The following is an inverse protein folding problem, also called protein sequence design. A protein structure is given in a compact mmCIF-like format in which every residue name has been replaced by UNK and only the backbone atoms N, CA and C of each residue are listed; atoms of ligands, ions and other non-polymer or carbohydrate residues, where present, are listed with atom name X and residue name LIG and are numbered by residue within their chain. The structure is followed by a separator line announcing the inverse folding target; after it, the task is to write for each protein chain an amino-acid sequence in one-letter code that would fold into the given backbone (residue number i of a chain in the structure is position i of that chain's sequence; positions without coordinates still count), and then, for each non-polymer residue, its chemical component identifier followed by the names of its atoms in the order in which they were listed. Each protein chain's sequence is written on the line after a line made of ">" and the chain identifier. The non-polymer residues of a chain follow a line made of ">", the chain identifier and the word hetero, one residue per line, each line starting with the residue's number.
data_IF_800877571188
#
_entry.id   IF_800877571188
#
_cell.length_a   1.000
_cell.length_b   1.000
_cell.length_c   1.000
_cell.angle_alpha   90.00
_cell.angle_beta   90.00
_cell.angle_gamma   90.00
#
_symmetry.space_group_name_H-M   'P 1'
#
loop_
_entity.id
_entity.type
_entity.pdbx_description
1 polymer ?
#
# COMPACT_ATOMS: atom_id res chain seq x y z
N UNK A 1 -57.87 50.83 -13.58
CA UNK A 1 -58.12 51.73 -12.37
C UNK A 1 -56.82 51.78 -11.78
N UNK A 2 -56.28 51.84 -11.90
CA UNK A 2 -54.83 52.56 -11.20
C UNK A 2 -55.32 52.39 -9.70
N UNK A 3 -53.92 51.45 -8.38
CA UNK A 3 -53.25 52.18 -8.10
C UNK A 3 -53.42 52.83 -6.65
N UNK A 4 -52.21 51.77 -5.68
CA UNK A 4 -51.04 51.52 -4.87
C UNK A 4 -51.11 50.85 -3.81
N UNK A 5 -50.02 49.97 -3.50
CA UNK A 5 -48.85 50.08 -2.28
C UNK A 5 -49.41 49.88 -1.26
N UNK A 6 -49.14 48.42 -0.29
CA UNK A 6 -47.90 48.61 0.46
C UNK A 6 -46.67 47.54 0.62
N UNK A 7 -45.67 47.97 1.01
CA UNK A 7 -44.37 46.78 0.70
C UNK A 7 -44.36 45.55 1.83
N UNK A 8 -42.96 45.26 2.11
CA UNK A 8 -42.83 44.22 1.26
C UNK A 8 -42.65 43.06 2.62
N UNK A 9 -42.77 41.99 2.48
CA UNK A 9 -42.14 40.37 3.35
C UNK A 9 -41.04 39.56 2.57
N UNK A 10 -39.90 40.46 3.44
CA UNK A 10 -38.47 39.62 3.11
C UNK A 10 -38.28 38.63 3.30
N UNK A 11 -38.49 36.96 2.83
CA UNK A 11 -38.36 35.97 3.19
C UNK A 11 -36.80 35.41 2.74
N UNK A 12 -36.17 35.46 4.04
CA UNK A 12 -34.75 34.95 3.50
C UNK A 12 -34.58 33.53 3.66
N UNK A 13 -33.87 33.54 2.49
CA UNK A 13 -33.96 32.25 1.54
C UNK A 13 -32.27 31.75 2.69
N UNK A 14 -32.40 30.98 3.71
CA UNK A 14 -31.52 30.29 4.43
C UNK A 14 -30.67 29.15 3.35
N UNK A 15 -29.65 29.79 2.72
CA UNK A 15 -28.79 28.80 2.16
C UNK A 15 -27.96 28.07 2.61
N UNK A 16 -28.49 26.86 2.89
CA UNK A 16 -27.72 25.97 3.46
C UNK A 16 -26.36 25.40 2.58
N UNK A 17 -25.31 26.17 2.99
CA UNK A 17 -24.46 25.88 2.32
C UNK A 17 -23.55 24.61 2.79
N UNK A 18 -23.91 23.26 1.67
CA UNK A 18 -23.13 22.34 2.22
C UNK A 18 -21.37 22.51 1.82
N UNK A 19 -21.10 22.92 2.99
CA UNK A 19 -19.64 22.46 2.81
C UNK A 19 -18.85 20.96 2.24
N UNK A 20 -18.78 21.26 0.96
CA UNK A 20 -17.88 20.82 0.77
C UNK A 20 -16.51 20.37 1.03
N UNK A 21 -16.53 19.85 2.37
CA UNK A 21 -15.27 19.68 2.94
C UNK A 21 -14.70 18.50 1.60
N UNK A 22 -13.95 18.98 1.10
CA UNK A 22 -12.23 18.46 0.67
C UNK A 22 -11.85 17.74 1.55
N UNK A 23 -12.09 16.26 1.04
CA UNK A 23 -11.51 15.18 1.61
C UNK A 23 -9.65 15.63 0.82
N UNK A 24 -9.00 16.42 2.19
CA UNK A 24 -7.70 16.43 1.77
C UNK A 24 -7.09 14.80 1.44
N UNK A 25 -6.86 14.10 0.55
CA UNK A 25 -6.56 13.43 0.40
C UNK A 25 -5.01 13.04 1.01
N UNK A 26 -5.14 12.94 2.22
CA UNK A 26 -3.40 12.98 2.98
C UNK A 26 -3.05 11.66 2.14
N UNK A 27 -2.11 12.47 1.15
CA UNK A 27 -0.85 11.90 0.44
C UNK A 27 -0.20 10.68 1.31
N UNK A 28 -0.72 9.37 1.43
CA UNK A 28 -0.73 8.08 2.02
C UNK A 28 0.75 8.36 2.51
N UNK A 29 1.50 8.80 3.21
CA UNK A 29 3.10 9.39 3.30
C UNK A 29 3.57 7.52 2.54
N UNK A 30 4.51 7.59 1.42
CA UNK A 30 4.49 6.62 0.73
C UNK A 30 5.24 5.58 2.13
N UNK A 31 4.89 4.47 2.65
CA UNK A 31 5.50 3.60 3.02
C UNK A 31 7.09 3.88 2.59
N UNK A 32 8.09 3.35 3.45
CA UNK A 32 9.61 3.60 3.32
C UNK A 32 9.52 1.80 3.23
N UNK A 33 9.69 1.29 2.23
CA UNK A 33 9.82 -0.17 2.09
C UNK A 33 11.52 -0.35 1.85
N UNK A 34 12.31 0.55 1.31
CA UNK A 34 13.78 0.58 1.76
C UNK A 34 14.24 -0.72 2.94
N UNK A 35 15.48 -1.04 2.06
CA UNK A 35 16.09 -1.89 3.29
C UNK A 35 16.83 -1.10 4.07
N UNK A 36 16.79 -1.55 5.42
CA UNK A 36 17.79 -0.67 6.44
C UNK A 36 18.90 -0.83 6.31
N UNK A 37 20.14 0.56 6.64
CA UNK A 37 21.36 0.28 6.24
C UNK A 37 22.24 -0.67 6.92
N UNK A 38 21.88 -0.50 7.99
CA UNK A 38 22.58 -1.32 9.59
C UNK A 38 21.44 -2.61 9.94
N UNK A 39 22.47 -3.07 10.72
CA UNK A 39 21.69 -4.40 11.47
C UNK A 39 21.34 -3.66 12.85
N UNK A 40 21.21 -2.40 13.52
CA UNK A 40 20.78 -1.59 14.50
C UNK A 40 19.58 -1.90 14.95
N UNK A 41 18.79 -2.64 16.00
CA UNK A 41 17.73 -2.79 16.22
C UNK A 41 16.86 -3.47 14.93
N UNK A 42 17.59 -4.32 14.49
CA UNK A 42 16.51 -5.37 13.48
C UNK A 42 16.70 -6.52 13.78
N UNK A 43 15.75 -7.25 14.31
CA UNK A 43 15.50 -8.75 14.92
C UNK A 43 15.91 -9.80 14.04
N UNK A 44 16.14 -10.54 15.11
CA UNK A 44 16.63 -12.09 14.37
C UNK A 44 18.47 -12.32 14.23
N UNK A 45 19.39 -13.06 13.98
CA UNK A 45 20.37 -13.17 13.69
C UNK A 45 21.04 -13.63 12.55
N UNK A 46 21.59 -13.72 12.02
CA UNK A 46 22.21 -13.88 10.40
C UNK A 46 22.51 -12.61 9.31
N UNK A 47 22.84 -13.03 8.27
CA UNK A 47 23.20 -12.00 7.46
C UNK A 47 21.80 -11.49 6.46
N UNK A 48 21.47 -10.25 6.27
CA UNK A 48 20.90 -9.62 5.67
C UNK A 48 21.59 -8.51 4.27
N UNK A 49 21.48 -9.29 3.34
CA UNK A 49 22.13 -9.05 1.95
C UNK A 49 21.84 -7.71 1.33
N UNK A 50 23.29 -6.68 1.22
CA UNK A 50 22.80 -5.36 0.86
C UNK A 50 23.68 -4.91 -0.20
N UNK A 51 23.93 -5.85 -1.10
CA UNK A 51 24.47 -5.89 -2.99
C UNK A 51 23.66 -4.83 -3.28
N UNK A 52 23.86 -4.22 -4.41
CA UNK A 52 23.56 -2.94 -5.31
C UNK A 52 22.21 -3.93 -5.81
N UNK A 53 22.84 -5.01 -6.42
CA UNK A 53 21.54 -6.04 -6.83
C UNK A 53 20.20 -6.27 -6.20
N UNK A 54 20.56 -6.02 -4.97
CA UNK A 54 19.63 -7.13 -4.07
C UNK A 54 18.80 -5.74 -3.29
N UNK A 55 19.46 -4.54 -3.39
CA UNK A 55 18.48 -3.17 -2.80
C UNK A 55 17.62 -3.14 -3.66
N UNK A 56 18.17 -2.75 -5.72
CA UNK A 56 17.21 -2.80 -6.13
C UNK A 56 16.18 -3.66 -6.33
N UNK A 57 16.61 -4.68 -6.25
CA UNK A 57 15.31 -5.68 -6.42
C UNK A 57 14.25 -5.77 -5.14
N UNK A 58 14.61 -5.31 -4.28
CA UNK A 58 13.95 -5.33 -2.64
C UNK A 58 13.27 -4.10 -2.63
N UNK A 59 13.72 -3.16 -3.16
CA UNK A 59 13.42 -2.12 -3.44
C UNK A 59 11.72 -1.65 -4.13
N UNK A 60 12.20 -2.75 -5.46
CA UNK A 60 11.03 -2.75 -6.92
C UNK A 60 10.03 -3.45 -6.44
N UNK A 61 10.30 -5.49 -5.88
CA UNK A 61 9.29 -6.03 -5.06
C UNK A 61 8.48 -5.25 -4.09
N UNK A 62 9.30 -4.81 -2.56
CA UNK A 62 8.49 -4.07 -1.86
C UNK A 62 7.29 -2.76 -2.16
N UNK A 63 8.09 -1.81 -3.03
CA UNK A 63 7.24 -1.05 -3.84
C UNK A 63 6.28 -1.32 -4.92
N UNK A 64 6.14 -1.82 -5.44
CA UNK A 64 4.77 -2.88 -6.06
C UNK A 64 3.81 -3.43 -4.97
N UNK A 65 4.66 -4.02 -4.23
CA UNK A 65 3.47 -4.41 -2.97
C UNK A 65 3.23 -3.51 -1.99
N UNK A 66 3.49 -2.78 -1.50
CA UNK A 66 2.56 -1.34 -1.59
C UNK A 66 1.69 -0.72 -1.81
N UNK A 67 1.64 -0.67 -3.40
CA UNK A 67 0.81 0.04 -4.33
C UNK A 67 -0.48 -1.37 -4.39
N UNK A 68 -0.02 -2.13 -4.05
CA UNK A 68 -1.54 -3.29 -3.65
C UNK A 68 -1.83 -3.75 -2.73
N UNK A 69 -1.50 -3.19 -1.70
CA UNK A 69 -2.32 -3.50 -0.50
C UNK A 69 -3.48 -3.49 -0.04
N UNK A 70 -4.71 -3.16 -0.81
CA UNK A 70 -5.65 -3.54 -0.62
C UNK A 70 -6.17 -4.24 -1.70
N UNK A 71 -5.58 -4.47 -3.08
CA UNK A 71 -5.58 -5.61 -4.11
C UNK A 71 -5.39 -7.03 -3.46
N UNK A 72 -4.57 -7.05 -2.68
CA UNK A 72 -3.88 -8.02 -1.71
C UNK A 72 -4.62 -8.67 -0.78
N UNK A 73 -5.80 -7.81 -0.24
CA UNK A 73 -6.33 -8.01 0.91
C UNK A 73 -7.27 -9.59 0.64
N UNK A 74 -6.96 -10.55 1.59
CA UNK A 74 -7.47 -11.62 1.65
C UNK A 74 -6.83 -12.87 0.71
N UNK A 75 -5.64 -12.84 0.45
CA UNK A 75 -5.04 -13.42 -0.05
C UNK A 75 -4.43 -14.48 0.77
N UNK A 76 -3.98 -15.84 0.17
CA UNK A 76 -3.07 -16.69 0.25
C UNK A 76 -1.76 -15.86 0.08
N UNK A 77 -0.70 -15.59 1.38
CA UNK A 77 0.21 -14.85 0.82
C UNK A 77 1.46 -16.04 1.11
N UNK A 78 2.61 -16.62 -0.16
CA UNK A 78 3.75 -17.00 -0.10
C UNK A 78 4.87 -16.41 -0.12
N UNK A 79 5.35 -16.24 1.26
CA UNK A 79 6.57 -15.46 1.74
C UNK A 79 8.06 -16.45 1.55
N UNK A 80 9.04 -15.57 1.00
CA UNK A 80 10.28 -16.63 0.68
C UNK A 80 11.07 -16.17 0.05
N UNK A 81 12.04 -16.74 -0.65
CA UNK A 81 13.54 -16.31 -1.71
C UNK A 81 13.36 -16.35 -3.06
N UNK A 82 14.14 -16.71 -3.60
CA UNK A 82 14.22 -16.78 -5.64
C UNK A 82 13.49 -17.89 -5.58
N UNK A 83 13.26 -19.19 -4.80
CA UNK A 83 12.35 -20.61 -5.13
C UNK A 83 11.03 -20.08 -5.32
N UNK A 84 10.40 -18.80 -4.62
CA UNK A 84 9.08 -18.37 -4.34
C UNK A 84 9.00 -17.27 -4.89
N UNK A 85 9.52 -16.72 -5.71
CA UNK A 85 9.76 -15.28 -6.79
C UNK A 85 9.54 -16.33 -7.73
N UNK A 86 10.34 -17.21 -8.16
CA UNK A 86 10.28 -17.78 -9.78
C UNK A 86 8.86 -19.06 -9.69
N UNK A 87 8.17 -19.08 -9.09
CA UNK A 87 6.57 -19.26 -9.16
C UNK A 87 5.94 -18.73 -9.93
N UNK A 88 6.25 -17.04 -9.69
CA UNK A 88 5.40 -16.31 -10.23
C UNK A 88 4.81 -15.48 -9.63
N UNK A 89 3.69 -14.89 -9.98
CA UNK A 89 2.62 -13.84 -9.02
C UNK A 89 1.52 -15.01 -9.16
N UNK A 90 1.04 -15.57 -9.94
CA UNK A 90 0.40 -16.85 -10.13
C UNK A 90 0.13 -18.19 -9.84
N UNK A 91 1.58 -18.27 -9.15
CA UNK A 91 2.51 -19.63 -8.62
C UNK A 91 1.79 -20.79 -10.35
N UNK A 92 1.81 -20.60 -11.35
CA UNK A 92 1.66 -21.39 -12.12
C UNK A 92 0.30 -22.35 -12.50
N UNK A 93 -1.02 -21.20 -11.77
CA UNK A 93 -2.15 -21.69 -11.67
C UNK A 93 -2.47 -22.94 -11.14
N UNK A 94 -1.03 -23.19 -10.06
CA UNK A 94 -0.90 -24.48 -9.21
C UNK A 94 -2.16 -24.63 -7.75
N UNK A 95 -2.91 -23.30 -8.08
CA UNK A 95 -3.85 -22.96 -6.45
C UNK A 95 -5.50 -22.48 -7.12
N UNK A 96 -6.18 -23.12 -8.03
CA UNK A 96 -7.28 -22.96 -8.86
C UNK A 96 -8.51 -22.13 -7.61
N UNK A 97 -8.98 -21.05 -7.99
CA UNK A 97 -10.36 -20.91 -6.94
C UNK A 97 -9.22 -19.58 -6.03
N UNK A 98 -8.00 -20.01 -5.84
CA UNK A 98 -7.53 -19.27 -4.67
C UNK A 98 -7.09 -17.75 -4.87
N UNK A 99 -6.75 -16.96 -4.00
CA UNK A 99 -6.47 -15.52 -4.29
C UNK A 99 -5.20 -15.56 -3.85
N UNK A 100 -3.79 -15.40 -4.60
CA UNK A 100 -2.55 -15.68 -4.16
C UNK A 100 -1.77 -14.31 -4.53
N UNK A 101 -0.69 -14.06 -3.13
CA UNK A 101 -0.17 -13.11 -3.37
C UNK A 101 1.55 -13.64 -2.91
N UNK A 102 2.49 -13.69 -3.98
CA UNK A 102 4.19 -13.91 -3.94
C UNK A 102 4.61 -12.73 -3.38
N UNK A 103 4.90 -13.12 -2.38
CA UNK A 103 6.39 -12.03 -1.50
C UNK A 103 7.68 -12.74 -1.52
N UNK A 104 8.12 -13.55 -2.14
CA UNK A 104 9.08 -13.97 -2.82
C UNK A 104 10.39 -12.21 -3.50
N UNK A 105 11.30 -12.59 -2.56
CA UNK A 105 12.94 -12.04 -2.97
C UNK A 105 14.08 -12.76 -2.85
N UNK A 106 14.67 -12.97 -4.73
CA UNK A 106 15.57 -13.72 -5.19
C UNK A 106 17.03 -12.87 -4.33
N UNK A 107 17.74 -13.91 -3.14
CA UNK A 107 18.96 -13.37 -2.42
C UNK A 107 18.34 -13.66 -1.12
N UNK A 108 17.27 -13.30 -0.72
CA UNK A 108 16.48 -13.35 0.65
C UNK A 108 16.95 -14.22 1.66
N UNK A 109 17.16 -14.30 2.82
CA UNK A 109 17.31 -14.65 3.65
C UNK A 109 16.61 -14.68 5.17
N UNK A 110 16.46 -15.87 5.79
CA UNK A 110 15.40 -15.73 6.85
C UNK A 110 15.64 -14.36 7.67
N UNK A 111 16.24 -13.88 8.03
CA UNK A 111 16.60 -12.70 8.11
C UNK A 111 15.94 -11.55 7.55
N UNK A 112 16.30 -11.22 6.64
CA UNK A 112 15.74 -10.56 5.30
C UNK A 112 14.43 -10.87 5.17
N UNK A 113 13.65 -11.98 5.44
CA UNK A 113 11.98 -12.52 5.58
C UNK A 113 11.74 -11.89 6.80
N UNK A 114 12.49 -12.07 7.67
CA UNK A 114 11.84 -11.91 9.30
C UNK A 114 11.77 -10.21 9.08
N UNK A 115 12.49 -9.11 8.90
CA UNK A 115 12.11 -8.00 8.85
C UNK A 115 11.29 -7.25 8.28
N UNK A 116 10.69 -8.19 7.22
CA UNK A 116 9.34 -7.66 6.61
C UNK A 116 7.97 -7.93 7.05
N UNK A 117 8.07 -9.09 7.98
CA UNK A 117 6.92 -9.41 8.96
C UNK A 117 6.37 -8.29 9.98
N UNK A 118 7.69 -7.54 10.85
CA UNK A 118 7.62 -6.45 11.60
C UNK A 118 6.68 -5.22 10.98
#
# INVERSE_FOLDING_TARGET
>A
MNIKILLPMVLILLGSAVASSSLSAQEQAAVDVSLPETDDGLPGAGPIRRYDWFRNLWNQRRGNWAKRIQQDQGAIVFLGDSITQGWGDDFKQSFPGLKLANRGISGDTTRGMLIRLE
#
